data_IF_133028056087
#
_entry.id   IF_133028056087
#
_cell.length_a   1.000
_cell.length_b   1.000
_cell.length_c   1.000
_cell.angle_alpha   90.00
_cell.angle_beta   90.00
_cell.angle_gamma   90.00
#
_symmetry.space_group_name_H-M   'P 1'
#
loop_
_entity.id
_entity.type
_entity.pdbx_description
1 polymer ?
#
# COMPACT_ATOMS: atom_id res chain seq x y z
N UNK A 1 -2.44 -28.95 7.21
CA UNK A 1 -2.00 -30.12 6.46
C UNK A 1 -3.23 -31.22 6.73
N UNK A 2 -3.86 -31.16 5.21
CA UNK A 2 -4.82 -32.15 5.01
C UNK A 2 -4.25 -33.42 4.85
N UNK A 3 -3.21 -34.19 5.51
CA UNK A 3 -3.28 -35.60 5.27
C UNK A 3 -4.33 -36.63 5.65
N UNK A 4 -4.80 -37.03 4.17
CA UNK A 4 -5.81 -38.05 3.99
C UNK A 4 -5.15 -39.80 4.09
N UNK A 5 -4.01 -39.09 5.17
CA UNK A 5 -3.03 -40.41 5.57
C UNK A 5 -3.93 -41.11 6.73
N UNK A 6 -4.24 -42.06 6.75
CA UNK A 6 -4.44 -42.99 8.25
C UNK A 6 -3.22 -42.75 9.43
N UNK A 7 -3.44 -42.49 9.99
CA UNK A 7 -2.89 -42.78 11.68
C UNK A 7 -1.77 -43.90 11.23
N UNK A 8 -2.30 -45.07 11.12
CA UNK A 8 -1.16 -46.18 10.68
C UNK A 8 -0.55 -45.79 9.73
N UNK A 9 -0.66 -45.03 8.21
CA UNK A 9 0.70 -45.09 7.40
C UNK A 9 1.53 -44.11 7.85
N UNK A 10 1.46 -42.88 8.81
CA UNK A 10 1.93 -41.82 8.81
C UNK A 10 3.48 -42.12 9.08
N UNK A 11 3.97 -43.43 10.05
CA UNK A 11 5.24 -43.94 10.09
C UNK A 11 5.73 -44.44 8.55
N UNK A 12 4.89 -44.58 7.65
CA UNK A 12 5.54 -45.51 6.51
C UNK A 12 5.35 -44.38 5.49
N UNK A 13 5.12 -43.37 5.70
CA UNK A 13 5.05 -41.96 4.53
C UNK A 13 6.38 -41.53 3.88
N UNK A 14 5.83 -41.26 2.59
CA UNK A 14 7.27 -41.19 2.02
C UNK A 14 7.53 -39.32 2.20
N UNK A 15 8.09 -38.77 2.74
CA UNK A 15 8.21 -37.44 3.82
C UNK A 15 8.20 -36.16 1.92
N UNK A 16 8.98 -37.09 0.86
CA UNK A 16 8.87 -36.09 -0.38
C UNK A 16 7.55 -36.41 -1.02
N UNK A 17 7.24 -37.50 -1.19
CA UNK A 17 5.79 -37.45 -2.06
C UNK A 17 4.63 -37.67 -1.39
N UNK A 18 4.41 -37.76 -0.12
CA UNK A 18 3.14 -37.59 0.54
C UNK A 18 2.93 -36.81 1.37
N UNK A 19 3.59 -35.90 1.28
CA UNK A 19 3.75 -34.38 2.06
C UNK A 19 3.98 -33.12 1.13
N UNK A 20 3.27 -32.33 1.94
CA UNK A 20 3.34 -30.94 0.86
C UNK A 20 4.68 -30.28 1.37
N UNK A 21 5.74 -29.95 0.97
CA UNK A 21 7.18 -29.76 1.59
C UNK A 21 7.60 -28.31 0.67
N UNK A 22 7.69 -27.44 1.31
CA UNK A 22 8.54 -26.01 1.25
C UNK A 22 8.90 -25.46 1.95
N UNK A 23 9.91 -24.58 1.67
CA UNK A 23 11.03 -24.00 2.63
C UNK A 23 10.51 -22.29 2.30
N UNK A 24 10.38 -20.94 3.06
CA UNK A 24 10.25 -19.52 2.77
C UNK A 24 11.16 -19.34 3.29
N UNK A 25 12.26 -18.61 2.48
CA UNK A 25 12.97 -16.99 3.58
C UNK A 25 12.23 -16.15 2.65
N UNK A 26 12.37 -14.63 3.43
CA UNK A 26 11.84 -13.61 3.65
C UNK A 26 13.31 -12.86 4.19
N UNK A 27 13.57 -12.24 2.94
CA UNK A 27 15.13 -11.23 3.10
C UNK A 27 14.65 -9.51 3.08
N UNK A 28 14.10 -8.86 3.96
CA UNK A 28 14.42 -7.40 4.16
C UNK A 28 15.69 -7.19 4.39
N UNK A 29 15.65 -5.96 3.32
CA UNK A 29 16.87 -5.19 3.46
C UNK A 29 16.26 -3.57 3.75
N UNK A 30 17.07 -3.27 4.68
CA UNK A 30 16.36 -1.58 4.74
C UNK A 30 17.79 -1.11 5.16
N UNK A 31 17.73 0.37 4.90
CA UNK A 31 18.93 0.85 5.25
C UNK A 31 17.89 2.95 5.62
N UNK A 32 18.50 3.90 6.35
CA UNK A 32 18.14 4.83 6.43
C UNK A 32 19.15 5.97 6.32
N UNK A 33 18.82 7.01 5.49
CA UNK A 33 19.95 7.49 5.75
C UNK A 33 19.54 8.90 5.81
N UNK A 34 20.59 9.99 6.29
CA UNK A 34 20.11 11.12 6.52
C UNK A 34 21.11 11.99 5.40
N UNK A 35 20.37 12.39 4.10
CA UNK A 35 21.47 13.42 2.91
C UNK A 35 21.47 14.57 3.77
N UNK A 36 22.33 15.63 3.28
CA UNK A 36 22.44 16.96 3.29
C UNK A 36 22.02 17.66 4.26
N UNK A 37 22.25 16.71 5.24
CA UNK A 37 21.80 16.74 7.28
C UNK A 37 19.88 17.03 7.39
N UNK A 38 19.27 17.15 6.55
CA UNK A 38 17.84 17.13 6.50
C UNK A 38 17.38 16.58 5.44
N UNK A 39 17.62 15.82 4.36
CA UNK A 39 16.63 15.19 3.90
C UNK A 39 17.07 13.36 4.16
N UNK A 40 15.74 12.68 4.62
CA UNK A 40 15.94 11.53 5.08
C UNK A 40 15.52 10.70 3.88
N UNK A 41 16.44 9.79 3.68
CA UNK A 41 15.95 9.11 2.35
C UNK A 41 16.44 7.13 3.40
N UNK A 42 14.79 6.62 2.98
CA UNK A 42 14.85 5.25 2.97
C UNK A 42 14.60 4.33 2.32
N UNK A 43 15.08 3.77 1.30
CA UNK A 43 15.18 2.01 0.24
C UNK A 43 15.05 1.29 1.22
N UNK A 44 14.34 0.34 0.67
CA UNK A 44 14.09 -0.83 1.00
C UNK A 44 13.91 -2.32 -0.34
N UNK A 45 14.01 -2.61 0.00
CA UNK A 45 14.22 -4.27 -0.71
C UNK A 45 13.54 -5.29 0.18
N UNK A 46 12.65 -5.54 -0.54
CA UNK A 46 12.47 -7.13 0.18
C UNK A 46 12.33 -7.84 -0.78
N UNK A 47 12.97 -9.04 -0.20
CA UNK A 47 12.95 -10.75 -1.36
C UNK A 47 12.50 -12.00 -0.72
N UNK A 48 11.43 -12.69 -1.18
CA UNK A 48 10.81 -13.56 -1.18
C UNK A 48 10.84 -14.86 -2.01
N UNK A 49 11.89 -15.37 -1.42
CA UNK A 49 12.33 -16.96 -1.65
C UNK A 49 11.71 -18.15 -1.71
N UNK A 50 10.94 -19.05 -2.23
CA UNK A 50 9.87 -20.20 -2.03
C UNK A 50 10.80 -21.63 -2.34
N UNK A 51 11.32 -22.08 -1.88
CA UNK A 51 11.70 -23.66 -2.32
C UNK A 51 10.84 -24.62 -2.35
N UNK A 52 10.51 -25.64 -3.37
CA UNK A 52 9.43 -26.74 -3.17
C UNK A 52 10.34 -28.03 -3.70
N UNK A 53 9.76 -29.46 -3.69
CA UNK A 53 9.69 -30.28 -3.74
C UNK A 53 9.27 -30.91 -4.87
N UNK A 54 8.16 -30.50 -5.79
CA UNK A 54 7.70 -30.73 -6.73
C UNK A 54 6.84 -29.65 -6.99
N UNK A 55 6.24 -29.57 -8.16
CA UNK A 55 5.25 -29.30 -8.96
C UNK A 55 4.50 -29.94 -9.53
N UNK A 56 3.20 -29.29 -10.20
CA UNK A 56 1.91 -30.37 -10.94
C UNK A 56 1.87 -29.36 -11.76
N UNK A 57 2.09 -29.94 -13.25
CA UNK A 57 1.89 -29.97 -14.54
C UNK A 57 0.02 -30.71 -14.48
N UNK A 58 -0.62 -29.57 -15.03
CA UNK A 58 -2.04 -29.65 -15.57
C UNK A 58 -2.43 -29.74 -17.39
N UNK A 59 -3.47 -30.92 -17.96
CA UNK A 59 -3.36 -31.12 -19.11
C UNK A 59 -4.90 -31.14 -19.12
N UNK A 60 -5.52 -31.37 -20.83
CA UNK A 60 -6.47 -31.91 -20.65
C UNK A 60 -6.72 -32.93 -21.08
N UNK A 61 -7.38 -34.03 -20.92
CA UNK A 61 -7.72 -35.44 -22.04
C UNK A 61 -9.05 -35.41 -22.76
N UNK A 62 -8.77 -35.38 -23.70
CA UNK A 62 -9.83 -35.00 -24.97
C UNK A 62 -10.89 -36.32 -24.74
N UNK A 63 -10.17 -37.76 -24.70
CA UNK A 63 -11.29 -38.92 -24.84
C UNK A 63 -11.45 -38.67 -23.34
N UNK A 64 -11.02 -38.47 -22.46
CA UNK A 64 -11.80 -38.55 -21.11
C UNK A 64 -12.58 -36.90 -20.52
N UNK A 65 -12.56 -36.27 -21.08
CA UNK A 65 -12.95 -34.81 -20.98
C UNK A 65 -12.52 -34.25 -19.48
N UNK A 66 -11.66 -34.81 -19.14
CA UNK A 66 -11.33 -34.76 -17.33
C UNK A 66 -9.64 -34.09 -17.70
N UNK A 67 -9.30 -33.10 -16.78
CA UNK A 67 -8.16 -32.14 -16.06
C UNK A 67 -7.52 -33.72 -15.96
N UNK A 68 -6.04 -33.56 -16.57
CA UNK A 68 -5.19 -34.65 -15.68
C UNK A 68 -3.89 -33.65 -14.92
N UNK A 69 -3.58 -34.36 -14.22
CA UNK A 69 -2.63 -33.61 -13.42
C UNK A 69 -1.55 -34.78 -13.18
N UNK A 70 -0.05 -33.87 -13.97
CA UNK A 70 1.29 -34.55 -13.31
C UNK A 70 1.81 -34.05 -12.56
N UNK A 71 2.73 -34.68 -11.50
CA UNK A 71 3.41 -34.55 -10.57
C UNK A 71 5.11 -34.80 -10.88
N UNK A 72 5.61 -33.49 -10.72
CA UNK A 72 7.07 -34.08 -10.98
C UNK A 72 7.88 -33.07 -10.11
N UNK A 73 8.84 -34.51 -9.34
CA UNK A 73 9.44 -34.21 -8.28
C UNK A 73 10.92 -33.48 -8.36
N UNK A 74 11.46 -32.69 -7.96
CA UNK A 74 12.75 -32.12 -7.74
C UNK A 74 12.37 -30.73 -7.30
N UNK A 75 13.64 -30.11 -6.90
CA UNK A 75 14.08 -28.85 -6.68
C UNK A 75 13.51 -28.20 -7.56
N UNK A 76 12.42 -27.39 -7.19
CA UNK A 76 12.18 -25.85 -7.85
C UNK A 76 12.05 -24.69 -6.68
N UNK A 77 12.24 -23.49 -7.61
CA UNK A 77 12.50 -22.23 -7.15
C UNK A 77 11.36 -21.09 -7.15
N UNK A 78 10.67 -20.41 -6.18
CA UNK A 78 9.42 -19.82 -6.99
C UNK A 78 10.31 -18.25 -6.02
N UNK A 79 10.33 -17.55 -6.48
CA UNK A 79 10.78 -15.85 -5.96
C UNK A 79 10.36 -14.83 -5.82
N UNK A 80 10.22 -13.78 -5.33
CA UNK A 80 9.41 -12.64 -5.65
C UNK A 80 10.22 -11.23 -5.31
N UNK A 81 10.09 -10.19 -5.60
CA UNK A 81 11.04 -9.04 -5.14
C UNK A 81 10.23 -7.68 -4.79
N UNK A 82 10.69 -6.90 -3.87
CA UNK A 82 10.06 -5.10 -4.13
C UNK A 82 10.93 -4.75 -3.90
N UNK A 83 10.96 -3.15 -4.86
CA UNK A 83 11.90 -2.29 -3.89
C UNK A 83 10.86 -1.35 -3.58
N UNK A 84 11.09 -0.53 -2.97
CA UNK A 84 10.48 0.88 -2.35
C UNK A 84 11.99 1.68 -2.07
N UNK A 85 11.16 3.37 -2.37
CA UNK A 85 11.98 4.44 -1.49
C UNK A 85 11.26 5.24 -1.23
N UNK A 86 11.85 5.86 0.15
CA UNK A 86 11.01 6.80 0.49
C UNK A 86 11.73 8.34 0.77
N UNK A 87 11.46 9.48 0.72
CA UNK A 87 12.04 10.59 0.86
C UNK A 87 11.31 11.24 1.50
N UNK A 88 11.84 11.75 3.00
CA UNK A 88 10.89 13.15 3.56
C UNK A 88 12.01 14.08 4.41
N UNK A 89 11.37 15.46 4.66
CA UNK A 89 12.09 16.34 5.38
C UNK A 89 11.05 17.26 5.91
N UNK A 90 11.58 17.85 7.11
CA UNK A 90 11.02 19.05 7.86
C UNK A 90 11.50 20.11 7.77
N UNK A 91 10.39 21.50 7.13
CA UNK A 91 10.98 22.30 6.99
C UNK A 91 9.92 23.30 8.56
N UNK A 92 10.71 24.13 9.17
CA UNK A 92 10.35 25.07 10.08
C UNK A 92 10.00 26.55 9.46
N UNK A 93 9.18 26.91 9.58
CA UNK A 93 8.76 28.39 10.02
C UNK A 93 8.79 28.89 11.15
N UNK A 94 9.16 29.74 11.63
CA UNK A 94 8.95 30.22 12.88
C UNK A 94 8.30 31.77 12.57
N UNK A 95 7.75 32.49 13.10
CA UNK A 95 7.27 33.68 13.28
C UNK A 95 6.57 34.01 15.02
N UNK A 96 7.25 35.28 14.71
CA UNK A 96 7.35 35.75 16.24
C UNK A 96 5.86 37.15 15.75
N UNK A 97 5.11 37.20 17.41
CA UNK A 97 4.19 38.37 17.14
C UNK A 97 4.85 39.38 17.42
N UNK A 98 4.33 40.58 16.68
CA UNK A 98 4.65 42.11 16.69
C UNK A 98 4.82 42.64 17.50
N UNK A 99 6.08 43.07 18.34
CA UNK A 99 6.57 43.80 20.00
C UNK A 99 5.23 44.79 20.35
N UNK A 100 5.02 45.60 18.94
CA UNK A 100 4.28 47.12 18.66
C UNK A 100 2.85 46.22 19.61
N UNK A 101 2.34 45.16 18.83
CA UNK A 101 1.04 44.70 18.96
C UNK A 101 0.29 44.05 20.16
N UNK A 102 1.84 43.28 20.55
CA UNK A 102 1.50 42.79 21.72
C UNK A 102 2.33 42.87 22.66
N UNK A 103 2.65 43.63 23.23
CA UNK A 103 3.73 44.30 24.38
C UNK A 103 3.22 43.12 25.94
N UNK A 104 2.06 42.89 26.16
CA UNK A 104 2.15 42.26 27.52
C UNK A 104 2.28 40.54 27.17
N UNK A 105 2.39 39.81 26.29
CA UNK A 105 1.98 38.62 25.61
C UNK A 105 2.69 38.20 24.50
N UNK A 106 4.08 38.48 24.27
CA UNK A 106 4.63 37.75 23.25
C UNK A 106 4.62 36.13 22.81
N UNK A 107 3.83 36.15 22.06
CA UNK A 107 4.18 34.91 20.89
C UNK A 107 4.24 34.63 20.12
N UNK A 108 4.89 32.99 19.92
CA UNK A 108 5.54 32.70 18.63
C UNK A 108 5.03 31.35 18.01
N UNK A 109 4.43 31.54 16.84
CA UNK A 109 4.11 30.24 16.00
C UNK A 109 5.53 29.49 15.57
N UNK A 110 5.46 28.09 15.35
CA UNK A 110 6.21 27.34 14.97
C UNK A 110 5.49 26.46 13.93
N UNK A 111 5.43 26.12 12.61
CA UNK A 111 4.76 26.24 11.59
C UNK A 111 6.10 24.75 10.90
N UNK A 112 5.84 23.86 11.12
CA UNK A 112 6.48 22.27 10.39
C UNK A 112 5.69 22.20 9.65
N UNK A 113 5.76 21.59 8.40
CA UNK A 113 5.73 21.26 6.98
C UNK A 113 6.47 19.87 6.93
N UNK A 114 5.99 18.97 6.54
CA UNK A 114 7.07 17.86 6.29
C UNK A 114 6.37 17.11 4.85
N UNK A 115 6.98 17.07 3.87
CA UNK A 115 6.62 16.43 2.70
C UNK A 115 7.16 15.55 2.68
N UNK A 116 6.54 14.03 1.74
CA UNK A 116 7.11 13.34 2.18
C UNK A 116 6.79 12.66 0.01
N UNK A 117 7.96 12.13 -0.43
CA UNK A 117 7.83 11.41 -1.56
C UNK A 117 7.33 9.67 -1.62
N UNK A 118 7.43 8.56 -1.52
CA UNK A 118 7.46 7.38 -1.47
C UNK A 118 7.00 6.53 -3.08
N UNK A 119 8.25 5.96 -3.85
CA UNK A 119 8.13 5.06 -4.74
C UNK A 119 8.21 3.79 -4.28
N UNK A 120 7.51 2.90 -5.08
CA UNK A 120 7.47 1.47 -5.02
C UNK A 120 7.35 0.97 -6.15
N UNK A 121 7.84 -0.31 -6.55
CA UNK A 121 7.86 -0.91 -7.71
C UNK A 121 7.93 -2.70 -6.94
N UNK A 122 7.34 -3.33 -8.00
CA UNK A 122 7.66 -5.00 -7.77
C UNK A 122 6.92 -5.39 -9.60
N UNK A 123 8.07 -6.12 -10.14
CA UNK A 123 7.95 -6.94 -11.49
C UNK A 123 6.83 -7.66 -11.87
N UNK A 124 6.39 -7.65 -13.22
CA UNK A 124 5.29 -8.99 -13.46
C UNK A 124 6.05 -10.43 -13.02
N UNK A 125 5.51 -11.31 -11.80
CA UNK A 125 5.82 -12.50 -11.54
C UNK A 125 5.26 -13.55 -12.25
N UNK A 126 4.16 -13.01 -13.13
CA UNK A 126 3.16 -13.26 -13.79
C UNK A 126 3.46 -13.77 -15.35
N UNK A 127 5.08 -13.33 -15.74
CA UNK A 127 5.12 -13.30 -16.90
C UNK A 127 5.46 -14.77 -17.17
N UNK A 128 5.61 -14.96 -18.20
CA UNK A 128 6.71 -16.15 -18.91
C UNK A 128 7.92 -17.07 -18.61
N UNK A 129 8.44 -15.80 -18.19
CA UNK A 129 9.94 -15.79 -18.11
C UNK A 129 10.31 -16.95 -16.57
N UNK A 130 9.15 -16.23 -15.74
CA UNK A 130 9.45 -16.67 -14.25
C UNK A 130 8.94 -18.73 -14.67
N UNK A 131 7.47 -18.71 -15.29
CA UNK A 131 7.15 -20.18 -14.97
C UNK A 131 6.45 -20.44 -13.82
N UNK A 132 5.77 -19.48 -13.71
CA UNK A 132 5.36 -19.45 -12.25
C UNK A 132 3.76 -19.84 -12.62
N UNK A 133 3.12 -19.39 -14.00
CA UNK A 133 2.42 -19.54 -14.45
C UNK A 133 2.22 -20.28 -15.79
N UNK A 134 0.84 -21.23 -16.06
CA UNK A 134 1.08 -21.85 -17.17
C UNK A 134 -0.29 -22.09 -17.83
N UNK A 135 -0.58 -22.72 -18.86
CA UNK A 135 -2.12 -22.54 -20.00
C UNK A 135 -2.00 -23.97 -20.23
N UNK A 136 -3.15 -24.23 -20.31
CA UNK A 136 -3.97 -25.67 -21.03
C UNK A 136 -5.24 -25.40 -22.10
N UNK A 137 -5.23 -25.88 -22.80
CA UNK A 137 -6.21 -25.90 -23.88
C UNK A 137 -7.37 -26.86 -23.22
N UNK A 138 -8.80 -26.54 -22.90
CA UNK A 138 -9.71 -27.34 -22.93
C UNK A 138 -10.78 -27.12 -24.04
N UNK A 139 -11.15 -28.11 -24.53
CA UNK A 139 -12.42 -28.87 -25.17
C UNK A 139 -13.23 -29.14 -24.15
N UNK A 140 -14.79 -28.41 -24.71
CA UNK A 140 -16.31 -28.80 -23.76
C UNK A 140 -17.05 -29.49 -24.86
N UNK A 141 -17.54 -30.06 -23.92
CA UNK A 141 -18.76 -31.08 -24.46
C UNK A 141 -19.10 -30.46 -26.25
N UNK A 142 -19.31 -29.46 -26.57
CA UNK A 142 -19.66 -28.91 -27.31
C UNK A 142 -18.54 -28.41 -28.91
N UNK A 143 -17.31 -29.00 -28.68
CA UNK A 143 -16.00 -28.93 -29.13
C UNK A 143 -15.69 -27.25 -28.66
N UNK A 144 -15.75 -26.66 -27.96
CA UNK A 144 -14.91 -25.38 -28.03
C UNK A 144 -13.94 -24.98 -27.07
N UNK A 145 -13.07 -24.76 -27.55
CA UNK A 145 -11.72 -24.50 -26.88
C UNK A 145 -11.68 -23.41 -25.71
N UNK A 146 -11.03 -23.70 -25.03
CA UNK A 146 -10.90 -22.66 -24.02
C UNK A 146 -9.58 -22.53 -23.29
N UNK A 147 -8.98 -21.48 -23.42
CA UNK A 147 -7.57 -21.56 -22.54
C UNK A 147 -7.88 -21.80 -20.80
N UNK A 148 -7.35 -22.68 -20.15
CA UNK A 148 -7.34 -22.76 -18.96
C UNK A 148 -6.14 -22.24 -18.02
N UNK A 149 -5.82 -21.43 -17.51
CA UNK A 149 -4.52 -20.54 -16.80
C UNK A 149 -4.76 -21.23 -15.39
N UNK A 150 -3.22 -21.87 -15.00
CA UNK A 150 -2.84 -22.47 -13.90
C UNK A 150 -1.36 -22.01 -13.13
N UNK A 151 -1.35 -22.50 -12.00
CA UNK A 151 0.06 -22.05 -11.30
C UNK A 151 0.48 -23.80 -11.26
N UNK A 152 1.49 -23.77 -11.59
CA UNK A 152 2.21 -25.36 -11.27
C UNK A 152 2.20 -25.61 -9.70
N UNK A 153 2.36 -24.40 -9.20
CA UNK A 153 2.72 -24.13 -7.42
C UNK A 153 1.50 -24.24 -6.74
N UNK A 154 -0.10 -24.06 -7.91
CA UNK A 154 -0.85 -23.86 -6.71
C UNK A 154 -1.43 -24.36 -5.54
N UNK A 155 -0.90 -25.43 -5.56
CA UNK A 155 -1.32 -26.41 -4.34
C UNK A 155 -0.02 -26.70 -3.13
N UNK A 156 0.96 -25.96 -3.81
CA UNK A 156 2.09 -25.94 -2.99
C UNK A 156 2.34 -25.34 -1.39
N UNK A 157 2.92 -24.90 -0.35
CA UNK A 157 2.71 -24.82 0.62
C UNK A 157 2.65 -23.31 0.93
N UNK A 158 3.31 -22.24 0.30
CA UNK A 158 3.90 -21.15 -0.18
C UNK A 158 2.93 -20.60 -1.14
N UNK A 159 2.30 -21.37 -1.98
CA UNK A 159 1.91 -20.55 -3.18
C UNK A 159 2.65 -19.92 -4.06
N UNK A 160 2.28 -18.89 -5.39
CA UNK A 160 3.01 -18.09 -5.76
C UNK A 160 2.90 -17.01 -5.93
N UNK A 161 3.81 -15.83 -6.20
CA UNK A 161 3.86 -14.51 -6.38
C UNK A 161 2.54 -13.86 -7.43
N UNK A 162 1.13 -12.92 -6.84
CA UNK A 162 1.00 -12.60 -7.88
C UNK A 162 0.91 -12.12 -9.11
N UNK A 163 0.11 -12.09 -10.17
CA UNK A 163 0.62 -11.44 -11.53
C UNK A 163 0.49 -10.19 -11.56
N UNK A 164 1.04 -8.88 -12.53
CA UNK A 164 1.45 -7.95 -12.88
C UNK A 164 1.91 -7.39 -11.96
N UNK A 165 2.78 -6.61 -12.94
CA UNK A 165 3.27 -5.88 -12.72
C UNK A 165 2.58 -4.34 -11.38
N UNK A 166 3.24 -3.93 -10.50
CA UNK A 166 3.06 -2.75 -9.44
C UNK A 166 4.12 -1.68 -9.38
N UNK A 167 3.74 -0.49 -9.69
CA UNK A 167 4.23 0.88 -9.70
C UNK A 167 3.54 1.61 -9.09
N UNK A 168 4.32 2.57 -8.10
CA UNK A 168 3.55 3.32 -7.61
C UNK A 168 4.87 4.86 -7.21
N UNK A 169 4.17 5.61 -7.12
CA UNK A 169 4.34 7.29 -6.40
C UNK A 169 3.46 7.78 -5.76
N UNK A 170 3.99 8.42 -4.33
CA UNK A 170 2.93 8.49 -3.35
C UNK A 170 3.70 9.98 -3.05
N UNK A 171 2.74 10.74 -2.96
CA UNK A 171 3.14 12.46 -2.48
C UNK A 171 2.30 12.27 -1.01
N UNK A 172 2.84 12.36 -0.21
CA UNK A 172 2.03 12.99 1.49
C UNK A 172 2.86 14.51 2.02
N UNK A 173 1.66 15.05 2.84
CA UNK A 173 2.47 16.46 3.44
C UNK A 173 1.46 16.19 4.69
N UNK A 174 2.36 16.63 5.75
CA UNK A 174 1.73 17.36 6.51
C UNK A 174 2.32 18.41 7.38
N UNK A 175 1.43 19.13 7.55
CA UNK A 175 1.37 20.68 8.40
C UNK A 175 0.91 20.58 9.80
N UNK A 176 1.78 20.62 10.86
CA UNK A 176 1.72 20.79 12.12
C UNK A 176 2.12 22.90 12.81
N UNK A 177 1.34 23.27 13.27
CA UNK A 177 1.07 24.29 14.10
C UNK A 177 0.77 24.76 15.64
N UNK A 178 1.82 24.74 15.86
CA UNK A 178 1.98 25.22 17.19
C UNK A 178 2.29 26.78 17.82
N UNK A 179 1.58 27.06 19.28
CA UNK A 179 1.86 28.57 19.05
C UNK A 179 2.48 28.52 21.05
N UNK A 180 3.89 28.84 20.75
CA UNK A 180 4.15 29.26 22.42
C UNK A 180 4.00 30.68 22.62
N UNK A 181 3.54 30.83 24.07
CA UNK A 181 2.67 32.15 24.52
C UNK A 181 3.62 32.13 25.70
N UNK A 182 4.01 33.39 26.55
CA UNK A 182 4.82 33.62 27.41
C UNK A 182 3.41 33.33 28.83
N UNK A 183 3.80 32.86 30.09
CA UNK A 183 3.34 32.68 30.98
C UNK A 183 3.75 32.74 32.17
N UNK A 184 3.43 33.29 33.17
CA UNK A 184 4.23 33.25 34.84
C UNK A 184 3.48 31.81 35.57
N UNK A 185 2.82 30.73 34.58
CA UNK A 185 2.20 30.17 35.82
C UNK A 185 3.14 28.09 35.56
N UNK A 186 3.67 28.79 34.76
CA UNK A 186 4.99 27.82 33.85
C UNK A 186 6.28 28.11 34.26
N UNK A 187 6.51 26.54 35.14
CA UNK A 187 7.79 26.40 35.30
C UNK A 187 9.44 27.11 34.35
N UNK A 188 8.78 26.75 33.00
CA UNK A 188 9.53 27.52 31.66
C UNK A 188 9.22 28.44 31.33
N UNK A 189 8.86 29.33 31.92
CA UNK A 189 8.02 30.55 31.50
C UNK A 189 7.16 30.53 30.31
N UNK A 190 6.91 29.42 30.09
CA UNK A 190 6.27 29.52 28.17
C UNK A 190 5.32 28.53 28.04
N UNK A 191 3.93 28.61 28.02
CA UNK A 191 3.28 27.95 27.80
C UNK A 191 2.92 26.94 26.20
N UNK A 192 2.91 25.93 25.48
CA UNK A 192 2.87 25.49 24.31
C UNK A 192 1.44 24.85 23.86
N UNK A 193 1.19 25.42 22.92
CA UNK A 193 -0.74 25.19 22.28
C UNK A 193 -0.50 24.80 21.20
N UNK A 194 -0.67 23.80 20.73
CA UNK A 194 -1.20 23.13 19.45
C UNK A 194 -2.62 23.57 18.77
N UNK A 195 -2.12 24.64 17.69
CA UNK A 195 -3.13 25.11 16.92
C UNK A 195 -3.67 24.18 15.84
N UNK A 196 -2.83 23.74 15.43
CA UNK A 196 -3.54 22.53 14.21
C UNK A 196 -1.91 21.27 14.67
N UNK A 197 -2.88 19.88 15.22
CA UNK A 197 -1.83 19.35 15.50
C UNK A 197 -0.83 18.31 13.97
N UNK A 198 -2.35 18.33 13.09
CA UNK A 198 -2.02 17.75 11.90
C UNK A 198 -3.14 18.24 10.67
N UNK A 199 -2.71 19.30 9.80
CA UNK A 199 -3.17 19.21 8.29
C UNK A 199 -2.47 18.19 7.25
N UNK A 200 -3.25 17.14 6.80
CA UNK A 200 -2.41 16.59 5.62
C UNK A 200 -2.92 15.92 4.30
N UNK A 201 -2.26 16.24 3.67
CA UNK A 201 -2.83 15.79 2.14
C UNK A 201 -2.13 14.53 1.72
N UNK A 202 -2.74 13.63 1.06
CA UNK A 202 -2.10 12.46 0.41
C UNK A 202 -2.79 12.23 -1.21
N UNK A 203 -2.06 11.42 -2.06
CA UNK A 203 -2.50 11.14 -3.05
C UNK A 203 -1.26 10.16 -3.80
N UNK A 204 -2.06 9.19 -4.67
CA UNK A 204 -0.61 8.88 -5.21
C UNK A 204 -1.03 8.52 -6.90
N UNK A 205 0.22 8.19 -7.69
CA UNK A 205 0.02 7.83 -9.35
C UNK A 205 0.16 6.76 -9.11
N UNK A 206 -0.23 5.60 -9.46
CA UNK A 206 -0.32 4.40 -10.14
C UNK A 206 0.42 4.04 -11.62
N UNK A 207 1.67 3.72 -11.65
CA UNK A 207 2.10 3.52 -12.66
C UNK A 207 1.59 2.13 -13.92
N UNK A 208 1.11 1.75 -13.13
CA UNK A 208 0.91 -0.10 -13.89
C UNK A 208 -0.27 0.13 -14.00
N UNK A 209 -1.04 0.92 -13.65
CA UNK A 209 -2.69 1.26 -14.32
C UNK A 209 -2.95 1.30 -15.11
N UNK A 210 -3.60 0.56 -16.33
CA UNK A 210 -3.73 1.39 -17.80
C UNK A 210 -4.68 2.78 -17.67
N UNK A 211 -5.63 2.90 -16.95
CA UNK A 211 -6.52 3.75 -16.89
C UNK A 211 -6.68 4.43 -15.07
N UNK A 212 -7.43 5.48 -14.82
CA UNK A 212 -7.29 6.03 -13.41
C UNK A 212 -6.06 6.15 -12.60
N UNK A 213 -4.89 6.35 -13.21
CA UNK A 213 -3.68 6.31 -12.77
C UNK A 213 -3.60 6.93 -11.12
N UNK A 214 -4.34 8.24 -11.31
CA UNK A 214 -4.05 8.87 -9.57
C UNK A 214 -5.11 8.47 -8.79
N UNK A 215 -4.60 8.17 -7.59
CA UNK A 215 -5.64 8.20 -6.44
C UNK A 215 -6.69 9.05 -6.62
N UNK A 216 -7.59 9.03 -5.58
CA UNK A 216 -8.61 10.07 -5.00
C UNK A 216 -7.38 10.93 -4.15
N UNK A 217 -7.86 12.26 -3.65
CA UNK A 217 -7.10 13.28 -3.03
C UNK A 217 -7.56 12.88 -1.41
N UNK A 218 -6.77 12.49 -0.43
CA UNK A 218 -7.65 12.04 0.82
C UNK A 218 -6.74 13.45 1.37
N UNK A 219 -7.81 13.93 2.55
CA UNK A 219 -7.16 15.49 3.01
C UNK A 219 -7.45 14.56 4.30
N UNK A 220 -6.58 15.06 5.77
CA UNK A 220 -6.77 14.71 7.10
C UNK A 220 -6.24 16.06 8.04
N UNK A 221 -7.20 16.50 9.10
CA UNK A 221 -7.47 17.50 9.89
C UNK A 221 -7.50 17.08 11.37
N UNK A 222 -6.50 17.54 12.03
CA UNK A 222 -6.64 16.91 13.44
C UNK A 222 -6.03 18.14 14.32
N UNK A 223 -7.42 18.44 15.27
CA UNK A 223 -6.83 19.17 16.17
C UNK A 223 -7.33 18.91 17.77
N UNK A 224 -6.56 19.45 18.73
CA UNK A 224 -6.01 19.17 20.04
C UNK A 224 -6.75 20.36 20.75
N UNK A 225 -7.91 20.26 21.02
CA UNK A 225 -8.60 21.49 22.09
C UNK A 225 -8.42 20.86 23.60
N UNK A 226 -7.28 21.65 24.44
CA UNK A 226 -6.78 21.10 25.87
C UNK A 226 -6.22 19.73 25.81
N UNK A 227 -5.82 19.40 26.72
CA UNK A 227 -4.91 18.03 27.33
C UNK A 227 -5.83 16.74 26.74
N UNK A 228 -7.06 16.81 26.63
CA UNK A 228 -8.18 15.79 26.70
C UNK A 228 -9.17 15.97 25.55
N UNK A 229 -9.14 16.61 24.65
CA UNK A 229 -9.87 16.51 23.54
C UNK A 229 -9.15 16.52 22.14
N UNK A 230 -9.43 15.46 21.54
CA UNK A 230 -9.11 15.57 20.12
C UNK A 230 -10.50 15.07 18.84
N UNK A 231 -9.98 16.23 17.71
CA UNK A 231 -11.06 16.58 16.54
C UNK A 231 -10.08 15.63 15.58
N UNK A 232 -10.32 14.89 14.86
CA UNK A 232 -10.44 14.30 13.70
C UNK A 232 -11.48 14.17 12.18
N UNK A 233 -10.83 14.57 11.13
CA UNK A 233 -11.70 14.75 9.97
C UNK A 233 -10.67 14.80 8.96
N UNK A 234 -11.84 13.53 8.21
CA UNK A 234 -10.86 12.79 6.79
C UNK A 234 -11.60 13.72 6.32
N UNK A 235 -11.48 13.94 4.69
CA UNK A 235 -12.42 14.48 3.82
C UNK A 235 -11.50 13.65 2.19
N UNK A 236 -12.21 12.87 1.22
CA UNK A 236 -11.89 12.68 0.00
C UNK A 236 -12.37 13.41 -1.04
N UNK A 237 -11.59 13.27 -2.12
CA UNK A 237 -12.15 14.67 -3.47
C UNK A 237 -11.57 13.31 -4.57
N UNK A 238 -12.87 13.21 -5.00
CA UNK A 238 -12.28 12.39 -6.55
C UNK A 238 -11.35 13.54 -7.26
N UNK A 239 -10.50 12.44 -7.84
CA UNK A 239 -9.28 12.74 -9.07
C UNK A 239 -10.22 13.24 -10.39
N UNK A 240 -10.68 12.56 -10.96
CA UNK A 240 -11.94 11.83 -11.93
C UNK A 240 -13.09 12.45 -12.03
N UNK A 241 -13.37 13.07 -13.20
CA UNK A 241 -14.43 13.72 -13.57
C UNK A 241 -15.84 12.66 -14.15
N UNK A 242 -16.95 13.10 -13.79
CA UNK A 242 -18.04 12.26 -14.10
C UNK A 242 -17.78 13.04 -15.80
N UNK A 243 -18.45 12.12 -16.74
CA UNK A 243 -18.29 12.10 -18.21
C UNK A 243 -20.10 11.46 -18.31
N UNK A 244 -20.44 11.61 -19.82
CA UNK A 244 -21.58 10.99 -20.37
C UNK A 244 -21.64 9.71 -21.22
N UNK A 245 -21.81 8.80 -21.03
CA UNK A 245 -21.67 7.69 -21.98
C UNK A 245 -22.66 7.88 -23.35
N UNK A 246 -22.93 7.30 -24.09
CA UNK A 246 -23.88 7.44 -25.64
C UNK A 246 -25.22 7.41 -25.42
N UNK A 247 -25.59 7.11 -24.02
CA UNK A 247 -26.80 6.71 -23.22
C UNK A 247 -27.17 7.82 -22.99
N UNK A 248 -26.30 8.47 -22.38
CA UNK A 248 -26.64 10.16 -21.67
C UNK A 248 -26.48 9.22 -20.31
N UNK A 249 -26.26 8.25 -19.73
CA UNK A 249 -25.67 8.00 -18.12
C UNK A 249 -24.27 8.14 -17.92
N UNK A 250 -24.09 8.56 -16.47
CA UNK A 250 -23.16 9.67 -16.14
C UNK A 250 -22.27 8.49 -15.67
N UNK A 251 -20.56 8.53 -15.93
CA UNK A 251 -19.60 7.45 -15.28
C UNK A 251 -18.57 7.96 -15.57
N UNK A 252 -17.52 7.72 -14.36
CA UNK A 252 -16.41 8.49 -14.00
C UNK A 252 -14.92 7.86 -15.25
N UNK A 253 -15.35 9.35 -15.65
CA UNK A 253 -14.80 9.46 -17.00
C UNK A 253 -12.84 9.37 -16.94
N UNK A 254 -12.03 9.67 -18.16
CA UNK A 254 -10.80 9.86 -17.83
C UNK A 254 -10.32 11.03 -18.00
N UNK A 255 -10.79 12.27 -17.81
CA UNK A 255 -10.35 13.44 -17.67
C UNK A 255 -10.62 13.75 -15.71
N UNK A 256 -9.51 14.35 -15.46
CA UNK A 256 -9.56 14.75 -13.96
C UNK A 256 -9.98 16.22 -13.88
N UNK A 257 -10.64 15.85 -12.81
CA UNK A 257 -11.27 17.70 -12.06
C UNK A 257 -10.31 18.81 -12.34
N UNK A 258 -9.00 18.99 -12.47
CA UNK A 258 -7.87 19.50 -12.42
C UNK A 258 -7.64 20.36 -14.01
N UNK A 259 -8.28 19.19 -14.72
CA UNK A 259 -7.91 19.69 -16.30
C UNK A 259 -9.03 20.93 -16.74
N UNK A 260 -10.59 21.14 -15.64
CA UNK A 260 -11.59 21.65 -15.80
C UNK A 260 -11.44 22.59 -14.47
N UNK A 261 -9.88 23.40 -14.08
CA UNK A 261 -9.63 24.40 -13.19
C UNK A 261 -10.20 23.76 -11.74
N UNK A 262 -10.51 22.60 -11.61
CA UNK A 262 -11.23 21.99 -10.30
C UNK A 262 -10.57 21.46 -9.34
N UNK A 263 -10.17 21.47 -8.11
CA UNK A 263 -9.90 20.85 -6.90
C UNK A 263 -9.62 19.24 -6.95
N UNK A 264 -11.24 19.24 -6.72
CA UNK A 264 -11.02 17.84 -6.93
C UNK A 264 -12.98 17.44 -6.85
N UNK A 265 -13.57 16.37 -7.19
CA UNK A 265 -14.88 16.42 -6.29
C UNK A 265 -15.52 15.93 -5.46
N UNK A 266 -15.71 16.60 -4.80
CA UNK A 266 -16.01 16.14 -3.03
C UNK A 266 -16.28 14.51 -3.25
N UNK A 267 -16.42 13.40 -2.29
CA UNK A 267 -16.60 12.03 -2.38
C UNK A 267 -17.63 12.17 -0.85
N UNK A 268 -16.89 12.61 0.43
CA UNK A 268 -17.25 12.81 1.89
C UNK A 268 -16.46 13.05 2.67
N UNK A 269 -16.88 13.05 3.85
CA UNK A 269 -16.01 13.60 4.96
C UNK A 269 -16.53 12.75 6.27
N UNK A 270 -15.58 12.10 7.04
CA UNK A 270 -15.59 11.18 8.64
C UNK A 270 -15.45 12.54 9.41
N UNK A 271 -15.71 12.49 10.70
CA UNK A 271 -15.71 13.27 11.82
C UNK A 271 -15.55 12.27 12.31
N UNK A 272 -14.50 12.71 13.82
CA UNK A 272 -14.49 11.82 14.94
C UNK A 272 -14.13 12.67 16.74
N UNK A 273 -14.77 12.50 17.44
CA UNK A 273 -14.26 13.52 18.24
C UNK A 273 -14.11 12.25 19.37
N UNK A 274 -12.53 12.65 20.21
CA UNK A 274 -11.95 11.60 20.85
C UNK A 274 -12.05 12.68 22.32
N UNK A 275 -12.25 11.99 23.99
CA UNK A 275 -12.61 12.91 24.93
C UNK A 275 -12.07 11.56 26.12
N UNK A 276 -10.70 12.25 26.28
CA UNK A 276 -10.04 11.14 27.41
C UNK A 276 -10.67 12.03 28.77
N UNK A 277 -11.33 11.53 29.81
CA UNK A 277 -11.73 11.73 31.31
C UNK A 277 -10.19 11.10 32.03
N UNK A 278 -9.33 11.67 32.27
CA UNK A 278 -8.16 11.92 33.71
C UNK A 278 -9.28 12.09 34.56
N UNK A 279 -9.05 11.25 35.30
CA UNK A 279 -9.71 11.61 37.25
C UNK A 279 -8.43 12.05 38.05
#
# INVERSE_FOLDING_TARGET
>A
CSSDLKEDKLMHSNLIKDWRNGMQHNIPVNANFTLFNYLNVTPSFNFTDRMYSNKVTRSWDEERQVEVSDTTYGFHNVYNWNLSLSASTKLYGMYTGSPRLFKKHPWQIRHVFTPQVSFSYAPNFGSARYGYYDTYQKTDANGNVSLVEYSPYSNSLYGVPGKGRTGSISWDVSNNVEMKIKTDKDSTGFKKISIIDELGASMSYNMAAATHRWSDLSMRLRLKWWKNYTFNMNAVFATYAYELDENGHPYVGNHTEWGKGRFGRFQGMSQNFAFTLNP
#
